data_IF_981939995247
#
_entry.id   IF_981939995247
#
_cell.length_a   1.000
_cell.length_b   1.000
_cell.length_c   1.000
_cell.angle_alpha   90.00
_cell.angle_beta   90.00
_cell.angle_gamma   90.00
#
_symmetry.space_group_name_H-M   'P 1'
#
loop_
_entity.id
_entity.type
_entity.pdbx_description
1 polymer ?
#
# COMPACT_ATOMS: atom_id res chain seq x y z
N UNK A 1 -20.55 51.13 32.54
CA UNK A 1 -20.85 50.33 31.18
C UNK A 1 -19.61 50.36 30.56
N UNK A 2 -19.29 49.52 30.54
CA UNK A 2 -18.00 49.23 30.00
C UNK A 2 -18.38 48.28 28.67
N UNK A 3 -17.55 48.76 27.79
CA UNK A 3 -17.33 48.40 26.40
C UNK A 3 -16.08 47.76 26.49
N UNK A 4 -16.32 46.09 26.27
CA UNK A 4 -15.69 45.71 25.35
C UNK A 4 -15.49 45.34 24.58
N UNK A 5 -14.16 45.86 23.43
CA UNK A 5 -13.65 45.63 22.46
C UNK A 5 -12.80 44.65 22.13
N UNK A 6 -13.32 43.27 21.02
CA UNK A 6 -13.18 42.17 21.20
C UNK A 6 -12.61 42.35 19.81
N UNK A 7 -11.41 42.41 19.89
CA UNK A 7 -9.90 41.68 18.99
C UNK A 7 -10.13 40.76 17.88
N UNK A 8 -10.70 40.48 17.45
CA UNK A 8 -10.68 38.75 16.49
C UNK A 8 -9.45 38.89 15.93
N UNK A 9 -8.14 38.59 16.35
CA UNK A 9 -7.63 37.54 15.49
C UNK A 9 -7.65 36.46 14.97
N UNK A 10 -8.29 35.88 13.70
CA UNK A 10 -8.54 34.78 13.14
C UNK A 10 -7.39 34.52 12.93
N UNK A 11 -6.69 33.36 13.83
CA UNK A 11 -6.29 32.27 13.45
C UNK A 11 -6.90 31.05 12.74
N UNK A 12 -6.61 31.49 11.50
CA UNK A 12 -7.28 30.08 10.72
C UNK A 12 -5.88 29.29 10.90
N UNK A 13 -6.29 28.43 12.14
CA UNK A 13 -5.58 26.91 12.21
C UNK A 13 -6.93 26.25 11.49
N UNK A 14 -6.28 25.91 10.41
CA UNK A 14 -6.69 24.70 9.71
C UNK A 14 -6.43 23.44 10.15
N UNK A 15 -7.51 23.32 10.93
CA UNK A 15 -7.43 21.71 12.32
C UNK A 15 -7.28 20.83 10.61
N UNK A 16 -5.76 19.85 10.65
CA UNK A 16 -5.72 19.50 9.69
C UNK A 16 -6.80 17.81 10.28
N UNK A 17 -7.57 17.25 9.62
CA UNK A 17 -8.07 16.73 9.81
C UNK A 17 -7.13 15.32 9.72
N UNK A 18 -6.91 14.54 10.69
CA UNK A 18 -5.63 13.27 10.81
C UNK A 18 -7.06 12.34 9.73
N UNK A 19 -5.70 11.95 8.15
CA UNK A 19 -6.43 11.52 7.25
C UNK A 19 -6.32 10.02 7.87
N UNK A 20 -6.87 9.23 7.59
CA UNK A 20 -6.67 8.00 7.85
C UNK A 20 -5.56 6.83 6.76
N UNK A 21 -4.90 5.92 7.13
CA UNK A 21 -4.55 5.14 5.95
C UNK A 21 -5.04 4.48 4.83
N UNK A 22 -6.34 4.35 4.90
CA UNK A 22 -7.27 4.54 3.80
C UNK A 22 -6.94 5.46 2.85
N UNK A 23 -7.11 6.97 3.31
CA UNK A 23 -7.25 7.85 2.40
C UNK A 23 -5.57 8.08 1.78
N UNK A 24 -4.79 7.96 2.44
CA UNK A 24 -3.44 7.71 1.75
C UNK A 24 -3.42 6.50 0.61
N UNK A 25 -3.82 5.30 1.08
CA UNK A 25 -3.82 4.17 0.26
C UNK A 25 -4.85 4.55 -1.01
N UNK A 26 -5.98 5.10 -0.96
CA UNK A 26 -6.85 5.72 -2.20
C UNK A 26 -5.81 6.33 -3.35
N UNK A 27 -5.02 7.71 -2.56
CA UNK A 27 -4.20 8.68 -3.40
C UNK A 27 -3.35 8.08 -4.01
N UNK A 28 -2.34 6.69 -3.60
CA UNK A 28 -1.64 5.74 -3.55
C UNK A 28 -2.35 4.92 -5.26
N UNK A 29 -3.43 4.25 -4.93
CA UNK A 29 -3.76 3.19 -5.68
C UNK A 29 -4.08 4.75 -7.20
N UNK A 30 -4.83 5.67 -7.24
CA UNK A 30 -4.98 6.76 -8.56
C UNK A 30 -3.94 6.75 -9.18
N UNK A 31 -2.59 6.98 -8.08
CA UNK A 31 -1.52 7.61 -8.64
C UNK A 31 -0.43 6.80 -9.64
N UNK A 32 -0.70 5.19 -8.70
CA UNK A 32 -0.35 4.35 -9.83
C UNK A 32 -1.08 3.41 -10.84
N UNK A 33 -2.41 3.77 -11.43
CA UNK A 33 -2.98 3.85 -11.98
C UNK A 33 -3.05 4.51 -13.10
N UNK A 34 -2.56 5.68 -12.94
CA UNK A 34 -2.21 6.78 -13.59
C UNK A 34 -1.23 6.12 -14.76
N UNK A 35 -0.19 5.93 -14.02
CA UNK A 35 1.22 5.58 -14.41
C UNK A 35 1.57 4.10 -14.81
N UNK A 36 1.09 3.08 -14.31
CA UNK A 36 1.45 1.80 -14.75
C UNK A 36 0.36 1.01 -16.14
N UNK A 37 1.13 0.59 -16.93
CA UNK A 37 0.77 0.30 -18.14
C UNK A 37 -0.36 -0.55 -18.41
N UNK A 38 -1.26 -0.69 -19.39
CA UNK A 38 -2.15 -1.57 -19.81
C UNK A 38 -1.37 -2.84 -20.23
N UNK A 39 -1.54 -4.14 -19.59
CA UNK A 39 -3.15 -4.41 -18.62
C UNK A 39 -3.13 -4.18 -17.20
N UNK A 40 -2.21 -3.69 -16.85
CA UNK A 40 -2.29 -4.04 -15.11
C UNK A 40 -2.93 -2.94 -14.54
N UNK A 41 -3.42 -3.14 -13.48
CA UNK A 41 -4.86 -2.30 -12.47
C UNK A 41 -3.96 -2.49 -10.99
N UNK A 42 -3.97 -1.61 -10.17
CA UNK A 42 -4.19 -1.70 -9.00
C UNK A 42 -5.56 -1.46 -8.12
N UNK A 43 -5.61 -2.59 -7.06
CA UNK A 43 -6.45 -2.57 -6.36
C UNK A 43 -6.79 -2.35 -5.01
N UNK A 44 -7.38 -1.85 -4.17
CA UNK A 44 -7.27 -1.46 -2.40
C UNK A 44 -8.01 -3.23 -2.05
N UNK A 45 -7.20 -3.24 -0.78
CA UNK A 45 -7.82 -4.07 0.04
C UNK A 45 -8.91 -5.37 -0.59
N UNK A 46 -7.43 -6.42 -0.29
CA UNK A 46 -8.12 -7.47 -0.84
C UNK A 46 -7.77 -8.67 -0.21
N UNK A 47 -8.77 -10.03 0.38
CA UNK A 47 -8.61 -10.51 1.53
C UNK A 47 -8.37 -12.34 0.54
N UNK A 48 -7.55 -13.22 0.48
CA UNK A 48 -7.67 -14.24 0.25
C UNK A 48 -7.89 -15.09 1.45
N UNK A 49 -8.59 -16.35 1.20
CA UNK A 49 -8.77 -16.88 1.80
C UNK A 49 -8.05 -18.71 2.06
N UNK A 50 -8.14 -19.26 2.30
CA UNK A 50 -6.92 -20.23 2.25
C UNK A 50 -7.79 -21.53 2.95
N UNK A 51 -7.91 -22.32 1.97
CA UNK A 51 -8.74 -23.91 2.85
C UNK A 51 -7.79 -24.26 4.04
N UNK A 52 -8.50 -24.95 5.05
CA UNK A 52 -7.83 -25.64 6.35
C UNK A 52 -6.46 -26.50 5.71
N UNK A 53 -6.70 -27.20 4.96
CA UNK A 53 -5.43 -27.64 4.32
C UNK A 53 -4.64 -27.54 3.96
N UNK A 54 -4.65 -25.77 2.85
CA UNK A 54 -3.73 -25.43 2.34
C UNK A 54 -2.24 -25.36 3.21
N UNK A 55 -0.78 -25.38 2.72
CA UNK A 55 0.08 -25.40 3.57
C UNK A 55 0.78 -24.46 4.11
N UNK A 56 -0.05 -23.35 3.10
CA UNK A 56 -0.05 -21.42 3.51
C UNK A 56 -0.15 -21.58 4.64
N UNK A 57 -1.21 -22.08 5.38
CA UNK A 57 -2.03 -21.54 6.53
C UNK A 57 -1.12 -22.07 7.61
N UNK A 58 -0.11 -22.68 7.83
CA UNK A 58 0.92 -22.83 8.76
C UNK A 58 1.68 -22.14 9.02
N UNK A 59 2.00 -21.58 7.86
CA UNK A 59 3.17 -20.54 7.82
C UNK A 59 2.58 -18.81 8.10
N UNK A 60 1.54 -18.72 7.35
CA UNK A 60 0.53 -17.48 7.70
C UNK A 60 -0.37 -17.76 9.15
N UNK A 61 -0.48 -18.77 9.64
CA UNK A 61 -1.23 -18.92 10.41
C UNK A 61 -2.61 -18.00 10.56
N UNK A 62 -2.63 -18.28 9.75
CA UNK A 62 -4.45 -17.80 9.79
C UNK A 62 -5.07 -18.59 7.99
N UNK A 63 -6.22 -18.27 8.24
CA UNK A 63 -7.12 -18.78 7.70
C UNK A 63 -7.73 -17.79 5.89
N UNK A 64 -7.33 -16.27 6.79
CA UNK A 64 -8.17 -15.62 5.90
C UNK A 64 -6.41 -14.03 6.20
N UNK A 65 -6.14 -13.63 4.87
CA UNK A 65 -5.49 -12.59 4.72
C UNK A 65 -5.25 -11.62 4.05
N UNK A 66 -6.12 -10.17 4.45
CA UNK A 66 -5.80 -8.70 3.76
C UNK A 66 -4.78 -8.68 3.59
N UNK A 67 -4.33 -7.97 2.18
CA UNK A 67 -3.68 -7.55 1.39
C UNK A 67 -3.99 -5.80 0.89
N UNK A 68 -3.38 -4.69 1.62
CA UNK A 68 -3.60 -3.43 1.59
C UNK A 68 -3.11 -3.07 -0.37
N UNK A 69 -2.83 -3.39 -1.34
CA UNK A 69 -3.12 -3.07 -2.01
C UNK A 69 -2.16 -3.81 -3.35
N UNK A 70 -3.26 -4.50 -4.63
CA UNK A 70 -2.38 -5.69 -5.25
C UNK A 70 -2.54 -4.76 -7.16
N UNK A 71 -1.61 -5.20 -7.61
CA UNK A 71 -1.47 -4.96 -8.97
C UNK A 71 -1.87 -6.62 -9.40
N UNK A 72 -2.25 -6.29 -10.96
CA UNK A 72 -2.32 -7.56 -11.70
C UNK A 72 -2.93 -6.67 -13.21
N UNK A 73 -3.17 -8.08 -14.07
CA UNK A 73 -3.84 -7.89 -15.10
C UNK A 73 -5.48 -7.85 -15.07
N UNK A 74 -5.85 -6.32 -15.50
CA UNK A 74 -7.34 -6.45 -15.18
C UNK A 74 -8.36 -7.48 -15.93
N UNK A 75 -7.56 -8.16 -16.67
CA UNK A 75 -8.44 -9.05 -17.16
C UNK A 75 -8.61 -10.33 -16.03
N UNK A 76 -8.02 -10.36 -15.38
CA UNK A 76 -8.05 -12.03 -14.37
C UNK A 76 -9.28 -11.13 -12.49
N UNK A 77 -9.50 -10.08 -12.91
CA UNK A 77 -10.29 -9.36 -11.90
C UNK A 77 -11.75 -9.84 -11.76
N UNK A 78 -11.92 -10.45 -10.65
CA UNK A 78 -13.35 -10.77 -10.26
C UNK A 78 -13.73 -9.68 -9.39
N UNK A 79 -15.21 -9.61 -9.06
CA UNK A 79 -15.79 -8.45 -7.89
C UNK A 79 -15.60 -9.00 -6.82
N UNK A 80 -15.51 -10.36 -6.46
CA UNK A 80 -15.59 -10.94 -5.29
C UNK A 80 -14.49 -11.52 -4.83
N UNK A 81 -13.65 -12.41 -5.32
CA UNK A 81 -12.59 -13.12 -4.93
C UNK A 81 -11.38 -13.21 -6.14
N UNK A 82 -9.66 -12.69 -5.23
CA UNK A 82 -8.38 -12.88 -6.33
C UNK A 82 -8.41 -14.18 -5.92
N UNK A 83 -7.91 -14.45 -7.63
CA UNK A 83 -7.09 -16.13 -7.34
C UNK A 83 -5.61 -15.25 -7.50
N UNK A 84 -5.06 -16.19 -6.13
CA UNK A 84 -4.13 -15.84 -5.54
C UNK A 84 -2.64 -16.07 -6.34
N UNK A 85 -3.10 -16.80 -7.96
CA UNK A 85 -1.94 -17.31 -8.63
C UNK A 85 -1.92 -15.90 -9.68
N UNK A 86 -3.16 -15.10 -9.74
CA UNK A 86 -2.87 -14.23 -10.50
C UNK A 86 -2.36 -12.96 -10.16
N UNK A 87 -1.72 -12.90 -8.64
CA UNK A 87 -1.26 -12.00 -8.19
C UNK A 87 0.50 -11.79 -8.74
N UNK A 88 0.67 -10.50 -9.04
CA UNK A 88 2.29 -10.53 -9.73
C UNK A 88 2.61 -9.52 -8.77
N UNK A 89 2.33 -8.72 -8.32
CA UNK A 89 2.63 -7.51 -7.55
C UNK A 89 1.73 -7.10 -6.04
N UNK A 90 2.27 -7.02 -5.21
CA UNK A 90 1.51 -6.23 -4.02
C UNK A 90 2.26 -5.58 -3.29
N UNK A 91 1.46 -4.47 -2.25
CA UNK A 91 1.83 -2.97 -1.84
C UNK A 91 1.49 -3.11 -0.53
N UNK A 92 2.28 -3.55 0.36
CA UNK A 92 1.96 -3.66 1.74
C UNK A 92 1.52 -1.95 2.52
N UNK A 93 0.78 -1.55 3.35
CA UNK A 93 0.59 -0.31 3.66
C UNK A 93 0.73 -0.04 5.18
N UNK A 94 1.08 1.10 5.61
CA UNK A 94 1.11 1.45 7.21
C UNK A 94 1.21 2.69 7.21
N UNK A 95 0.38 3.42 8.64
CA UNK A 95 0.17 4.53 8.88
C UNK A 95 1.19 5.33 9.07
N UNK A 96 0.85 6.65 8.67
CA UNK A 96 2.03 7.32 8.79
C UNK A 96 2.83 7.51 9.61
N UNK A 97 4.16 7.43 9.91
CA UNK A 97 5.17 8.10 11.04
C UNK A 97 4.76 6.61 11.60
N UNK A 98 4.66 5.31 11.61
CA UNK A 98 4.98 4.05 11.85
C UNK A 98 6.05 3.13 11.99
N UNK A 99 6.81 2.60 12.85
CA UNK A 99 7.55 1.98 13.03
C UNK A 99 7.70 0.92 12.28
N UNK A 100 8.50 0.67 11.35
CA UNK A 100 7.91 -0.23 10.23
C UNK A 100 8.39 -1.82 10.43
N UNK A 101 7.88 -2.07 10.57
CA UNK A 101 7.53 -3.64 10.87
C UNK A 101 6.84 -4.30 9.68
N UNK A 102 6.02 -3.41 9.36
CA UNK A 102 5.52 -4.24 7.88
C UNK A 102 6.27 -4.79 6.82
N UNK A 103 7.23 -5.02 6.81
CA UNK A 103 8.47 -5.56 6.07
C UNK A 103 7.88 -7.19 5.92
N UNK A 104 7.98 -7.86 7.38
CA UNK A 104 7.34 -9.18 7.82
C UNK A 104 6.10 -9.77 7.08
N UNK A 105 4.98 -8.62 6.80
CA UNK A 105 3.99 -8.53 6.88
C UNK A 105 3.67 -8.45 5.05
N UNK A 106 4.68 -8.09 4.08
CA UNK A 106 5.10 -7.73 2.95
C UNK A 106 5.50 -9.36 2.79
N UNK A 107 6.42 -10.02 3.50
CA UNK A 107 7.02 -11.10 3.54
C UNK A 107 6.05 -12.47 3.40
N UNK A 108 4.08 -12.04 4.22
CA UNK A 108 3.36 -12.88 3.90
C UNK A 108 2.93 -12.69 2.51
N UNK A 109 3.09 -12.20 1.79
CA UNK A 109 2.59 -12.32 0.25
C UNK A 109 3.26 -12.88 -0.88
N UNK A 110 4.53 -13.24 -0.52
CA UNK A 110 5.48 -14.55 -1.27
C UNK A 110 5.06 -15.99 -0.78
N UNK A 111 4.55 -15.61 0.38
CA UNK A 111 3.31 -17.30 0.93
C UNK A 111 2.24 -16.89 0.33
N UNK A 112 1.36 -16.12 0.56
CA UNK A 112 0.40 -16.14 0.03
C UNK A 112 0.27 -16.65 -1.49
N UNK A 113 0.73 -16.07 -2.63
CA UNK A 113 1.11 -15.78 -3.93
C UNK A 113 2.07 -16.09 -4.83
N UNK A 114 1.95 -17.47 -5.34
CA UNK A 114 2.91 -18.34 -5.52
C UNK A 114 3.72 -17.51 -7.13
N UNK A 115 2.83 -17.01 -7.70
CA UNK A 115 3.62 -15.75 -8.86
C UNK A 115 3.97 -14.55 -8.51
N UNK A 116 3.54 -14.29 -7.61
CA UNK A 116 4.57 -12.46 -6.88
C UNK A 116 5.62 -12.68 -7.51
N UNK A 117 6.00 -11.81 -8.11
CA UNK A 117 7.35 -11.01 -8.92
C UNK A 117 8.02 -10.20 -7.95
N UNK A 118 7.36 -9.42 -7.26
CA UNK A 118 7.82 -8.28 -6.51
C UNK A 118 6.58 -7.68 -5.62
N UNK A 119 7.34 -7.55 -4.21
CA UNK A 119 6.60 -6.61 -3.02
C UNK A 119 6.89 -5.70 -2.61
N UNK A 120 6.05 -4.70 -2.76
CA UNK A 120 6.66 -3.64 -2.00
C UNK A 120 6.12 -3.35 -0.49
N UNK A 121 6.96 -1.96 0.20
CA UNK A 121 6.17 -1.72 1.74
C UNK A 121 5.68 -0.11 1.78
N UNK A 122 5.26 0.52 2.34
CA UNK A 122 5.16 1.87 3.05
C UNK A 122 4.18 2.12 4.02
N UNK A 123 5.21 2.76 4.72
CA UNK A 123 4.05 3.86 5.54
C UNK A 123 3.91 4.92 5.10
N UNK A 124 3.51 5.44 4.02
CA UNK A 124 3.51 6.80 3.64
C UNK A 124 4.03 8.00 4.25
N UNK A 125 5.47 8.06 5.20
CA UNK A 125 5.95 8.78 5.80
C UNK A 125 7.47 9.13 5.42
N UNK A 126 7.73 7.83 4.88
CA UNK A 126 8.89 8.26 3.64
C UNK A 126 9.83 7.10 3.19
N UNK A 127 9.38 5.74 3.76
CA UNK A 127 9.70 4.88 3.46
C UNK A 127 9.22 3.61 2.46
N UNK A 128 9.80 3.55 0.97
CA UNK A 128 9.06 2.29 0.65
C UNK A 128 10.34 1.60 0.05
N UNK A 129 9.90 -0.09 0.30
CA UNK A 129 11.06 -0.95 0.86
C UNK A 129 10.66 -1.48 -1.17
N UNK A 130 11.58 -2.59 -1.30
CA UNK A 130 11.16 -3.20 -2.46
C UNK A 130 11.86 -4.73 -2.41
N UNK A 131 11.46 -5.54 -2.23
CA UNK A 131 11.61 -6.88 -2.46
C UNK A 131 11.31 -7.78 -3.99
N UNK A 132 12.37 -8.31 -4.58
CA UNK A 132 12.05 -9.35 -5.80
C UNK A 132 12.12 -10.93 -5.18
N UNK A 133 11.56 -11.49 -6.31
CA UNK A 133 10.88 -13.30 -5.98
C UNK A 133 12.75 -13.90 -5.19
N UNK A 134 13.62 -13.13 -6.17
CA UNK A 134 14.88 -13.90 -6.33
C UNK A 134 15.83 -13.14 -5.54
N UNK A 135 15.77 -11.89 -5.12
CA UNK A 135 16.44 -11.17 -4.37
C UNK A 135 16.13 -11.06 -2.58
N UNK A 136 16.28 -11.91 -1.78
CA UNK A 136 16.00 -11.81 -0.24
C UNK A 136 16.38 -10.55 -0.05
N UNK A 137 17.16 -9.57 -0.54
CA UNK A 137 17.55 -8.39 0.15
C UNK A 137 16.14 -7.55 -0.08
N UNK A 138 16.07 -6.60 1.33
CA UNK A 138 15.12 -5.57 1.37
C UNK A 138 15.75 -4.19 0.91
N UNK A 139 15.37 -3.47 -0.43
CA UNK A 139 16.41 -2.35 -0.60
C UNK A 139 15.20 -1.12 -0.26
N UNK A 140 15.97 -0.27 0.61
CA UNK A 140 15.14 0.85 0.41
C UNK A 140 15.31 2.03 -1.13
N UNK A 141 14.00 2.42 -1.14
CA UNK A 141 13.60 3.24 -2.32
C UNK A 141 13.83 4.41 -2.47
N UNK A 142 13.26 5.16 -1.42
CA UNK A 142 13.01 6.14 -1.17
C UNK A 142 12.99 6.93 -0.28
N UNK A 143 13.59 7.96 -0.13
CA UNK A 143 13.36 9.11 0.89
C UNK A 143 12.65 10.97 0.32
N UNK A 144 12.35 11.28 1.26
CA UNK A 144 11.97 12.32 0.44
C UNK A 144 11.64 13.49 1.55
N UNK A 145 10.88 14.64 1.35
CA UNK A 145 10.17 15.60 2.33
C UNK A 145 8.98 16.35 2.05
N UNK A 146 8.37 15.76 0.98
CA UNK A 146 7.11 16.55 0.69
C UNK A 146 6.07 15.44 0.41
N UNK A 147 4.89 15.79 0.88
CA UNK A 147 4.03 14.55 0.77
C UNK A 147 3.39 14.30 -0.53
N UNK A 148 3.00 15.10 -1.29
CA UNK A 148 2.49 15.20 -2.99
C UNK A 148 3.05 15.04 -3.98
N UNK A 149 4.82 15.34 -3.96
CA UNK A 149 5.45 14.72 -5.10
C UNK A 149 5.73 13.64 -4.89
N UNK A 150 5.46 13.02 -3.06
CA UNK A 150 5.75 11.33 -2.54
C UNK A 150 5.00 10.04 -3.31
N UNK A 151 3.47 10.85 -3.42
CA UNK A 151 2.64 9.15 -4.02
C UNK A 151 3.04 8.88 -5.47
N UNK A 152 3.28 10.54 -6.41
CA UNK A 152 4.23 10.50 -7.65
C UNK A 152 4.96 9.45 -7.54
N UNK A 153 6.08 9.95 -6.65
CA UNK A 153 7.84 9.29 -7.15
C UNK A 153 7.37 7.56 -6.56
N UNK A 154 6.56 7.48 -5.73
CA UNK A 154 6.35 5.96 -5.36
C UNK A 154 5.43 5.06 -6.29
N UNK A 155 4.72 5.84 -6.61
CA UNK A 155 3.80 5.99 -8.29
C UNK A 155 4.99 5.26 -9.19
N UNK A 156 5.69 6.45 -9.84
CA UNK A 156 6.87 6.22 -10.62
C UNK A 156 7.37 4.88 -10.38
N UNK A 157 7.96 4.92 -9.02
CA UNK A 157 8.96 3.55 -9.21
C UNK A 157 8.60 2.48 -9.51
N UNK A 158 6.93 2.46 -8.27
CA UNK A 158 6.47 0.86 -8.84
C UNK A 158 6.05 0.41 -10.33
N UNK A 159 5.59 1.79 -10.86
CA UNK A 159 5.16 2.02 -12.70
C UNK A 159 6.23 0.98 -13.34
N UNK A 160 7.53 1.69 -13.10
CA UNK A 160 9.00 1.48 -13.73
C UNK A 160 9.61 0.08 -13.57
N UNK A 161 9.10 -0.73 -12.46
CA UNK A 161 8.83 -2.49 -11.86
C UNK A 161 8.15 -3.18 -12.69
N UNK A 162 7.12 -2.56 -13.37
CA UNK A 162 5.75 -3.42 -13.96
C UNK A 162 6.02 -3.16 -15.46
#
# INVERSE_FOLDING_TARGET
MIIVTYNLHKSTDVISIPRSEDDYRTELIKEINARIPHPYKAYNSKTVTFEKDDPRVAVLKALKREFDVVILDEAFVSEREINPDRIEFVIETKPLDSTFTGISQAEDAYTAFPNLLITYATNFGNKLYKREKDSPEIHLKTQSKNLARKYVQIAEYIASDI
#
